data_IF_634294746797
#
_entry.id   IF_634294746797
#
_cell.length_a   1.000
_cell.length_b   1.000
_cell.length_c   1.000
_cell.angle_alpha   90.00
_cell.angle_beta   90.00
_cell.angle_gamma   90.00
#
_symmetry.space_group_name_H-M   'P 1'
#
loop_
_entity.id
_entity.type
_entity.pdbx_description
1 polymer ?
#
# COMPACT_ATOMS: atom_id res chain seq x y z
N UNK A 1 45.07 -62.78 -41.84
CA UNK A 1 45.19 -62.46 -43.44
C UNK A 1 43.27 -62.02 -43.71
N UNK A 2 43.36 -61.02 -44.50
CA UNK A 2 41.78 -60.61 -44.73
C UNK A 2 40.81 -60.80 -43.64
N UNK A 3 40.02 -59.69 -43.70
CA UNK A 3 39.00 -58.56 -44.37
C UNK A 3 38.11 -59.41 -44.59
N UNK A 4 36.23 -59.18 -43.81
CA UNK A 4 35.65 -58.24 -44.10
C UNK A 4 34.45 -59.11 -45.05
N UNK A 5 33.04 -58.44 -45.12
CA UNK A 5 32.51 -57.42 -44.12
C UNK A 5 31.16 -57.65 -44.80
N UNK A 6 29.77 -57.90 -44.35
CA UNK A 6 28.64 -56.59 -43.86
C UNK A 6 27.53 -56.87 -45.30
N UNK A 7 26.37 -56.85 -44.93
CA UNK A 7 25.79 -55.58 -44.23
C UNK A 7 24.59 -56.62 -44.80
N UNK A 8 23.44 -56.13 -43.59
CA UNK A 8 21.95 -55.75 -43.34
C UNK A 8 21.07 -55.20 -42.22
N UNK A 9 21.52 -53.57 -41.92
CA UNK A 9 20.88 -52.93 -41.33
C UNK A 9 20.01 -52.81 -39.94
N UNK A 10 19.97 -52.18 -39.11
CA UNK A 10 19.38 -51.92 -38.11
C UNK A 10 20.11 -50.72 -36.79
N UNK A 11 19.22 -49.42 -37.23
CA UNK A 11 19.27 -48.28 -35.63
C UNK A 11 20.21 -47.61 -35.36
N UNK A 12 20.54 -46.54 -35.79
CA UNK A 12 21.71 -45.73 -35.19
C UNK A 12 21.60 -44.57 -33.75
N UNK A 13 21.47 -45.55 -32.90
CA UNK A 13 22.00 -44.84 -31.52
C UNK A 13 22.90 -44.00 -31.69
N UNK A 14 22.79 -42.60 -31.97
CA UNK A 14 23.87 -41.63 -31.27
C UNK A 14 23.23 -41.18 -30.27
N UNK A 15 24.18 -41.21 -29.06
CA UNK A 15 24.71 -40.31 -28.51
C UNK A 15 25.19 -39.05 -28.69
N UNK A 16 23.99 -37.90 -28.18
CA UNK A 16 24.31 -35.96 -28.01
C UNK A 16 24.18 -36.66 -26.39
N UNK A 17 25.65 -35.10 -25.78
CA UNK A 17 26.02 -35.37 -24.26
C UNK A 17 24.87 -34.18 -23.94
N UNK A 18 24.82 -34.82 -22.98
CA UNK A 18 23.82 -33.51 -21.43
C UNK A 18 24.94 -32.58 -20.97
N UNK A 19 24.81 -31.69 -21.66
CA UNK A 19 25.29 -30.15 -21.00
C UNK A 19 24.01 -29.71 -20.08
N UNK A 20 24.45 -30.78 -18.90
CA UNK A 20 23.83 -30.07 -17.74
C UNK A 20 23.77 -28.86 -17.28
N UNK A 21 23.17 -28.25 -18.02
CA UNK A 21 23.27 -26.87 -17.17
C UNK A 21 22.99 -25.90 -15.94
N UNK A 22 23.83 -25.72 -15.37
CA UNK A 22 24.09 -25.24 -14.44
C UNK A 22 22.97 -24.26 -13.61
N UNK A 23 22.26 -25.14 -13.09
CA UNK A 23 21.05 -24.69 -12.56
C UNK A 23 21.32 -23.34 -11.66
N UNK A 24 21.67 -22.07 -12.14
CA UNK A 24 21.88 -20.85 -11.72
C UNK A 24 20.85 -20.76 -10.27
N UNK A 25 21.90 -20.67 -9.62
CA UNK A 25 21.26 -20.59 -7.80
C UNK A 25 21.11 -18.76 -7.99
N UNK A 26 19.51 -18.72 -7.86
CA UNK A 26 18.61 -17.61 -8.41
C UNK A 26 19.30 -16.86 -6.99
N UNK A 27 20.43 -15.88 -6.68
CA UNK A 27 21.01 -14.94 -5.85
C UNK A 27 19.47 -14.69 -5.38
N UNK A 28 19.32 -14.95 -3.83
CA UNK A 28 18.19 -14.27 -3.01
C UNK A 28 18.67 -12.67 -3.25
N UNK A 29 17.80 -12.25 -3.77
CA UNK A 29 17.85 -10.52 -3.98
C UNK A 29 17.61 -10.06 -2.32
N UNK A 30 18.55 -9.39 -1.91
CA UNK A 30 18.16 -8.74 -0.83
C UNK A 30 16.47 -7.95 -1.16
N UNK A 31 15.83 -8.62 0.04
CA UNK A 31 14.73 -7.88 -0.51
C UNK A 31 14.13 -6.17 -0.49
N UNK A 32 14.16 -6.16 -1.55
CA UNK A 32 14.39 -4.49 -1.92
C UNK A 32 13.49 -3.44 -0.61
N UNK A 33 14.75 -2.98 0.07
CA UNK A 33 14.05 -2.06 1.32
C UNK A 33 13.28 -1.01 0.58
N UNK A 34 12.04 -0.92 1.09
CA UNK A 34 11.02 0.39 0.69
C UNK A 34 11.69 1.68 0.78
N UNK A 35 12.16 2.35 0.20
CA UNK A 35 12.70 3.84 0.23
C UNK A 35 11.24 4.76 0.59
N UNK A 36 11.79 6.16 1.37
CA UNK A 36 11.21 6.79 1.00
C UNK A 36 10.92 8.06 -0.27
N UNK A 37 9.66 7.56 -0.86
CA UNK A 37 9.67 7.95 -2.21
C UNK A 37 8.56 7.71 -2.94
N UNK A 38 8.25 7.87 -4.40
CA UNK A 38 7.82 7.31 -5.28
C UNK A 38 7.78 6.08 -6.14
N UNK A 39 6.55 5.23 -6.22
CA UNK A 39 6.72 4.09 -6.86
C UNK A 39 5.38 4.14 -8.19
N UNK A 40 5.29 3.01 -8.79
CA UNK A 40 4.24 3.33 -9.54
C UNK A 40 3.93 1.78 -9.17
N UNK A 41 2.74 1.56 -9.42
CA UNK A 41 2.36 0.00 -9.85
C UNK A 41 2.33 -0.81 -10.74
N UNK A 42 2.77 -2.21 -10.73
CA UNK A 42 2.65 -2.73 -11.97
C UNK A 42 1.79 -2.86 -13.06
N UNK A 43 2.32 -3.37 -13.95
CA UNK A 43 1.05 -3.53 -15.44
C UNK A 43 1.44 -4.94 -15.38
N UNK A 44 0.30 -5.57 -15.90
CA UNK A 44 0.13 -7.05 -15.96
C UNK A 44 0.59 -7.65 -17.47
N UNK A 45 1.56 -8.20 -17.66
CA UNK A 45 1.99 -8.64 -19.34
C UNK A 45 2.91 -7.49 -19.96
N UNK A 46 3.69 -6.39 -18.90
CA UNK A 46 4.37 -5.49 -19.24
C UNK A 46 5.82 -6.12 -19.45
N UNK A 47 6.84 -5.89 -20.04
CA UNK A 47 8.17 -6.25 -19.64
C UNK A 47 9.07 -5.78 -18.59
N UNK A 48 9.65 -6.05 -17.82
CA UNK A 48 10.60 -6.53 -16.72
C UNK A 48 11.27 -4.84 -16.46
N UNK A 49 11.92 -4.48 -18.07
CA UNK A 49 12.58 -3.13 -17.82
C UNK A 49 11.63 -2.35 -17.45
N UNK A 50 10.34 -2.02 -17.78
CA UNK A 50 9.17 -1.00 -17.13
C UNK A 50 8.59 -1.32 -16.00
N UNK A 51 9.41 -2.39 -15.21
CA UNK A 51 8.93 -2.51 -14.16
C UNK A 51 10.18 -2.20 -12.92
N UNK A 52 10.73 -1.18 -13.38
CA UNK A 52 11.46 -0.94 -11.93
C UNK A 52 10.98 0.28 -11.27
N UNK A 53 10.76 -0.25 -9.57
CA UNK A 53 10.37 0.85 -8.35
C UNK A 53 8.83 0.65 -9.09
N UNK A 54 8.86 -0.46 -9.72
CA UNK A 54 6.94 -0.64 -10.02
C UNK A 54 6.67 -1.96 -8.97
N UNK A 55 5.74 -2.25 -8.34
CA UNK A 55 5.37 -3.52 -6.99
C UNK A 55 3.62 -3.80 -7.53
N UNK A 56 3.62 -4.73 -7.42
CA UNK A 56 1.73 -5.28 -6.82
C UNK A 56 1.83 -5.06 -5.84
N UNK A 57 -0.17 -4.97 -5.55
CA UNK A 57 -0.06 -5.24 -3.77
C UNK A 57 0.67 -6.03 -3.39
N UNK A 58 0.47 -7.69 -4.02
CA UNK A 58 1.11 -8.54 -3.01
C UNK A 58 2.43 -8.70 -2.73
N UNK A 59 3.28 -7.99 -3.77
CA UNK A 59 4.88 -7.80 -3.38
C UNK A 59 4.75 -6.92 -2.74
N UNK A 60 4.24 -5.59 -2.66
CA UNK A 60 4.79 -4.24 -1.41
C UNK A 60 4.18 -5.19 0.17
N UNK A 61 3.17 -5.78 -0.20
CA UNK A 61 2.74 -6.77 1.55
C UNK A 61 3.80 -7.44 1.72
N UNK A 62 4.14 -8.44 0.72
CA UNK A 62 5.82 -9.31 1.01
C UNK A 62 6.16 -8.95 1.75
N UNK A 63 7.06 -7.42 0.88
CA UNK A 63 7.94 -6.84 1.27
C UNK A 63 7.93 -6.20 2.76
N UNK A 64 6.51 -5.52 3.45
CA UNK A 64 6.08 -4.87 4.22
C UNK A 64 5.78 -6.21 5.56
N UNK A 65 5.37 -6.97 5.04
CA UNK A 65 4.76 -8.11 6.00
C UNK A 65 4.08 -7.73 7.72
N UNK A 66 3.00 -6.95 7.33
CA UNK A 66 1.98 -6.31 8.35
C UNK A 66 1.29 -6.86 9.25
N UNK A 67 1.30 -6.87 10.63
CA UNK A 67 1.15 -7.44 11.86
C UNK A 67 -0.47 -6.67 12.17
N UNK A 68 -0.58 -5.23 11.80
CA UNK A 68 -1.86 -4.94 11.54
C UNK A 68 -1.82 -3.81 9.92
N UNK A 69 -3.20 -3.87 9.69
CA UNK A 69 -3.43 -2.49 8.29
C UNK A 69 -4.70 -1.85 8.67
N UNK A 70 -4.20 -0.69 8.12
CA UNK A 70 -5.57 0.24 8.07
C UNK A 70 -5.53 0.72 6.16
N UNK A 71 -6.87 0.64 5.43
CA UNK A 71 -6.97 0.81 4.28
C UNK A 71 -8.16 2.01 4.31
N UNK A 72 -8.04 3.35 3.91
CA UNK A 72 -8.47 4.48 3.57
C UNK A 72 -8.76 4.28 1.93
N UNK A 73 -10.03 3.70 1.33
CA UNK A 73 -10.43 3.68 0.05
C UNK A 73 -11.69 4.29 -0.59
N UNK A 74 -11.89 4.77 -1.69
CA UNK A 74 -13.13 4.97 -2.69
C UNK A 74 -13.93 3.55 -3.26
N UNK A 75 -12.96 2.59 -3.44
CA UNK A 75 -13.67 1.20 -4.14
C UNK A 75 -12.90 0.16 -3.35
N UNK A 76 -13.32 -0.68 -3.02
CA UNK A 76 -12.77 -2.19 -2.74
C UNK A 76 -13.20 -3.16 -2.93
N UNK A 77 -12.59 -4.39 -3.66
CA UNK A 77 -12.84 -5.43 -3.99
C UNK A 77 -12.42 -6.28 -2.35
N UNK A 78 -13.24 -7.20 -1.82
CA UNK A 78 -12.93 -6.92 -0.29
C UNK A 78 -12.02 -8.43 -0.98
N UNK A 79 -13.01 -10.03 -1.38
CA UNK A 79 -11.68 -11.05 -1.70
C UNK A 79 -10.73 -10.90 -2.02
N UNK A 80 -10.65 -10.16 -3.42
CA UNK A 80 -9.32 -9.82 -3.66
C UNK A 80 -8.08 -9.09 -2.66
N UNK A 81 -8.59 -8.10 -2.07
CA UNK A 81 -7.87 -7.40 -1.37
C UNK A 81 -7.12 -8.12 -0.32
N UNK A 82 -8.18 -9.18 0.36
CA UNK A 82 -7.85 -10.18 1.16
C UNK A 82 -6.51 -11.38 0.43
N UNK A 83 -6.69 -12.34 -0.44
CA UNK A 83 -5.84 -12.60 -1.58
C UNK A 83 -4.81 -12.04 -1.77
N UNK A 84 -4.37 -10.83 -1.80
CA UNK A 84 -2.85 -10.22 -1.78
C UNK A 84 -2.76 -10.00 -0.57
N UNK A 85 -2.23 -10.22 1.22
CA UNK A 85 -2.13 -10.42 1.95
C UNK A 85 -1.18 -12.10 1.97
N UNK A 86 0.34 -11.89 2.28
CA UNK A 86 0.83 -12.85 2.37
C UNK A 86 -0.04 -13.84 3.27
N UNK A 87 0.20 -15.47 3.03
CA UNK A 87 -0.60 -16.41 4.01
C UNK A 87 -0.15 -16.09 5.73
N UNK A 88 1.11 -15.32 5.55
CA UNK A 88 1.35 -15.78 7.17
C UNK A 88 1.13 -13.87 8.01
N UNK A 89 0.51 -13.55 7.20
CA UNK A 89 -0.06 -12.07 7.55
C UNK A 89 -1.43 -11.84 7.38
N UNK A 90 -2.40 -12.91 6.60
CA UNK A 90 -3.48 -12.76 6.49
C UNK A 90 -4.93 -13.32 7.74
N UNK A 91 -4.08 -13.54 9.28
CA UNK A 91 -5.34 -13.43 10.24
C UNK A 91 -4.74 -12.23 11.17
N UNK A 92 -3.86 -11.58 10.52
CA UNK A 92 -3.99 -10.12 11.49
C UNK A 92 -4.61 -8.77 11.44
N UNK A 93 -5.25 -8.04 12.46
CA UNK A 93 -6.45 -7.08 12.36
C UNK A 93 -6.05 -5.97 10.94
N UNK A 94 -7.21 -6.44 9.94
CA UNK A 94 -7.11 -5.67 8.83
C UNK A 94 -8.31 -4.61 9.22
N UNK A 95 -8.35 -3.45 9.09
CA UNK A 95 -9.36 -2.05 9.17
C UNK A 95 -9.21 -1.78 8.13
N UNK A 96 -10.63 -1.36 6.92
CA UNK A 96 -11.11 -0.96 6.28
C UNK A 96 -11.89 0.43 6.11
N UNK A 97 -11.65 1.44 6.06
CA UNK A 97 -12.51 2.75 5.97
C UNK A 97 -12.99 3.34 4.54
N UNK A 98 -14.17 3.17 4.85
CA UNK A 98 -14.95 3.67 2.86
C UNK A 98 -15.44 4.57 3.22
N UNK A 99 -15.91 5.56 2.15
CA UNK A 99 -17.32 6.93 2.58
C UNK A 99 -18.38 6.30 2.51
N UNK A 100 -19.53 7.09 3.55
CA UNK A 100 -20.65 6.45 3.53
C UNK A 100 -21.82 6.60 2.56
N UNK A 101 -21.58 7.31 1.44
CA UNK A 101 -21.82 6.83 0.07
C UNK A 101 -20.86 7.09 -1.37
N UNK A 102 -21.45 6.90 -2.43
CA UNK A 102 -21.24 7.48 -3.81
C UNK A 102 -19.98 6.22 -4.39
N UNK A 103 -19.12 5.11 -3.62
CA UNK A 103 -18.17 4.53 -3.92
C UNK A 103 -18.34 2.98 -3.13
N UNK A 104 -17.62 2.06 -2.70
CA UNK A 104 -18.52 0.88 -2.21
C UNK A 104 -18.56 1.10 -0.86
N UNK A 105 -19.74 0.59 -0.13
CA UNK A 105 -20.76 1.39 0.86
C UNK A 105 -20.03 0.42 1.89
N UNK A 106 -19.94 0.53 3.09
CA UNK A 106 -19.10 -0.04 4.51
C UNK A 106 -20.33 -0.81 5.06
N UNK A 107 -21.91 -0.93 4.58
CA UNK A 107 -22.90 -2.45 4.90
C UNK A 107 -22.08 -3.30 4.07
N UNK A 108 -21.86 -3.41 2.45
CA UNK A 108 -21.58 -4.29 1.89
C UNK A 108 -20.40 -4.82 2.18
N UNK A 109 -19.21 -4.48 2.37
CA UNK A 109 -18.04 -4.64 2.42
C UNK A 109 -18.17 -5.49 4.01
N UNK A 110 -19.13 -5.10 5.57
CA UNK A 110 -19.18 -6.08 6.04
C UNK A 110 -19.90 -7.21 6.04
N UNK A 111 -20.59 -7.49 4.97
CA UNK A 111 -21.46 -8.43 4.59
C UNK A 111 -20.71 -9.17 4.07
N UNK A 112 -19.51 -8.86 3.23
CA UNK A 112 -18.75 -9.25 2.46
C UNK A 112 -17.10 -10.00 3.28
N UNK A 113 -17.24 -9.14 4.03
CA UNK A 113 -16.29 -9.97 5.54
C UNK A 113 -16.72 -11.13 6.24
N UNK A 114 -17.98 -11.17 6.71
CA UNK A 114 -18.97 -11.93 6.94
C UNK A 114 -18.85 -13.31 6.10
N UNK A 115 -18.89 -13.45 4.48
CA UNK A 115 -18.90 -14.42 3.48
C UNK A 115 -17.64 -15.03 3.37
N UNK A 116 -16.48 -14.42 3.44
CA UNK A 116 -15.17 -14.63 3.49
C UNK A 116 -15.00 -15.04 4.65
N UNK A 117 -15.43 -14.95 5.48
CA UNK A 117 -15.38 -15.71 7.32
C UNK A 117 -14.10 -14.95 7.86
N UNK A 118 -14.01 -13.53 7.21
CA UNK A 118 -12.85 -12.80 8.01
C UNK A 118 -12.58 -11.82 8.86
N UNK A 119 -13.36 -12.84 10.20
CA UNK A 119 -13.56 -12.19 11.78
C UNK A 119 -12.18 -11.29 11.82
N UNK A 120 -11.20 -11.18 11.60
CA UNK A 120 -9.91 -10.00 11.80
C UNK A 120 -10.02 -9.15 10.88
N UNK A 121 -11.15 -8.69 10.06
CA UNK A 121 -11.77 -7.92 9.43
C UNK A 121 -12.38 -6.33 10.47
N UNK A 122 -12.31 -5.25 10.26
CA UNK A 122 -12.85 -4.45 11.05
C UNK A 122 -13.44 -3.13 9.47
N UNK A 123 -14.52 -2.73 9.77
CA UNK A 123 -14.94 -1.87 8.88
C UNK A 123 -15.77 -0.44 9.25
N UNK A 124 -15.15 0.32 8.97
CA UNK A 124 -15.58 1.82 9.81
C UNK A 124 -16.14 2.58 8.39
N UNK A 125 -16.50 4.11 8.50
CA UNK A 125 -17.05 4.85 7.29
C UNK A 125 -16.45 6.39 7.74
N UNK A 126 -16.25 6.93 6.93
CA UNK A 126 -15.91 8.22 6.64
C UNK A 126 -17.20 9.11 6.63
N UNK A 127 -17.27 10.09 7.48
CA UNK A 127 -18.19 10.42 7.28
C UNK A 127 -18.72 12.14 6.58
N UNK A 128 -19.75 11.90 5.32
CA UNK A 128 -19.62 12.87 4.22
C UNK A 128 -20.91 13.77 4.62
N UNK A 129 -20.41 15.14 5.43
CA UNK A 129 -22.14 15.74 5.51
C UNK A 129 -22.36 16.83 4.83
N UNK A 130 -21.17 16.96 3.84
CA UNK A 130 -22.07 17.59 2.31
C UNK A 130 -22.42 16.93 1.01
N UNK A 131 -23.50 17.12 0.58
CA UNK A 131 -23.73 16.88 -0.69
C UNK A 131 -22.67 16.35 -1.63
N UNK A 132 -22.75 15.96 -2.23
CA UNK A 132 -21.93 15.02 -3.67
C UNK A 132 -20.36 15.38 -3.02
N UNK A 133 -20.20 15.10 -1.90
CA UNK A 133 -19.22 14.79 -1.17
C UNK A 133 -18.41 13.28 -1.31
N UNK A 134 -17.42 13.30 -1.58
CA UNK A 134 -16.71 11.53 -1.91
C UNK A 134 -15.57 11.29 -1.07
N UNK A 135 -15.36 10.37 -0.33
CA UNK A 135 -13.87 9.91 0.66
C UNK A 135 -13.07 8.98 -0.45
N UNK A 136 -12.44 9.82 -1.48
CA UNK A 136 -11.40 9.72 -2.37
C UNK A 136 -10.14 8.97 -1.69
N UNK A 137 -9.73 9.21 -0.45
CA UNK A 137 -8.23 9.06 -0.37
C UNK A 137 -8.13 7.85 -0.38
N UNK A 138 -7.12 7.72 -0.98
CA UNK A 138 -6.33 6.26 -0.55
C UNK A 138 -4.79 6.08 -0.17
N UNK A 139 -5.41 5.64 1.65
CA UNK A 139 -4.25 5.59 2.48
C UNK A 139 -4.04 4.01 3.11
N UNK A 140 -3.04 3.93 3.18
CA UNK A 140 -2.60 2.62 3.77
C UNK A 140 -1.72 2.72 4.43
N UNK A 141 -2.01 2.17 6.14
CA UNK A 141 -0.93 2.25 6.89
C UNK A 141 -0.44 0.79 7.40
N UNK A 142 0.22 0.76 7.81
CA UNK A 142 0.67 -0.55 7.99
C UNK A 142 1.33 -0.56 9.55
N UNK A 143 1.33 -1.69 10.39
CA UNK A 143 2.42 -2.08 11.64
C UNK A 143 3.42 -3.20 11.44
N UNK A 144 4.31 -3.32 11.64
CA UNK A 144 5.14 -4.20 11.02
C UNK A 144 5.45 -4.73 12.77
N UNK A 145 6.01 -6.18 12.64
CA UNK A 145 6.32 -6.93 14.24
C UNK A 145 7.49 -6.42 14.24
N UNK A 146 8.49 -5.38 13.73
CA UNK A 146 10.04 -4.66 13.81
C UNK A 146 9.72 -3.48 14.34
N UNK A 147 8.68 -3.00 15.19
CA UNK A 147 7.92 -1.70 15.79
C UNK A 147 8.43 -0.46 14.70
N UNK A 148 7.54 -0.93 13.53
CA UNK A 148 8.21 0.02 12.04
C UNK A 148 6.32 0.43 11.97
N UNK A 149 6.11 1.99 11.49
CA UNK A 149 5.27 1.99 10.93
C UNK A 149 5.51 2.11 9.54
N UNK A 150 4.92 1.89 8.29
CA UNK A 150 4.84 2.18 6.89
C UNK A 150 3.39 3.07 6.90
N UNK A 151 3.60 4.11 5.52
CA UNK A 151 2.71 4.69 5.26
C UNK A 151 2.57 4.37 3.71
N UNK A 152 1.15 4.36 2.79
CA UNK A 152 1.02 4.45 1.55
C UNK A 152 0.16 5.04 1.28
N UNK A 153 0.33 6.32 0.27
CA UNK A 153 -0.40 7.46 -0.29
C UNK A 153 -0.85 6.84 -1.50
N UNK A 154 -1.63 6.37 -2.07
CA UNK A 154 -1.63 6.17 -3.34
C UNK A 154 -2.90 6.53 -4.09
N UNK A 155 -2.71 6.25 -5.77
CA UNK A 155 -3.88 6.88 -6.88
C UNK A 155 -4.80 5.16 -7.29
N UNK A 156 -4.51 4.11 -6.66
CA UNK A 156 -5.15 3.26 -6.80
C UNK A 156 -6.10 3.00 -5.91
N UNK A 157 -7.18 2.87 -6.33
CA UNK A 157 -8.60 2.10 -5.49
C UNK A 157 -7.65 0.26 -5.30
N UNK A 158 -8.60 -0.26 -4.14
CA UNK A 158 -8.06 -1.62 -3.32
C UNK A 158 -9.28 -2.46 -4.63
N UNK A 159 -8.96 -2.34 -6.08
CA UNK A 159 -9.35 -3.56 -7.11
C UNK A 159 -8.36 -3.91 -7.60
N UNK A 160 -8.63 -5.11 -8.49
CA UNK A 160 -7.42 -5.95 -9.36
C UNK A 160 -6.77 -5.25 -10.52
N UNK A 161 -7.80 -4.73 -11.78
CA UNK A 161 -8.04 -3.42 -12.51
C UNK A 161 -6.98 -2.56 -12.26
N UNK A 162 -7.18 -1.78 -11.03
CA UNK A 162 -5.93 -0.72 -10.89
C UNK A 162 -5.06 -1.01 -10.78
N UNK A 163 -4.33 -2.00 -10.12
CA UNK A 163 -3.08 -2.18 -9.33
C UNK A 163 -2.63 -3.70 -10.72
N UNK A 164 -3.46 -3.74 -11.54
CA UNK A 164 -2.52 -4.45 -12.94
C UNK A 164 -2.81 -4.00 -14.17
N UNK A 165 -3.44 -2.69 -14.32
CA UNK A 165 -3.83 -2.65 -15.84
C UNK A 165 -3.77 -1.34 -15.95
N UNK A 166 -3.30 -0.32 -14.87
CA UNK A 166 -3.65 1.01 -14.93
C UNK A 166 -2.41 1.42 -14.18
N UNK A 167 -1.73 2.53 -14.96
CA UNK A 167 -0.83 3.60 -14.51
C UNK A 167 -0.91 4.35 -13.40
N UNK A 168 -1.00 3.68 -12.29
CA UNK A 168 -0.84 4.00 -11.24
C UNK A 168 0.12 4.52 -10.11
N UNK A 169 0.23 5.25 -9.43
CA UNK A 169 1.57 5.92 -8.47
C UNK A 169 0.86 5.58 -7.00
N UNK A 170 2.31 5.29 -6.30
CA UNK A 170 2.10 5.61 -4.74
C UNK A 170 3.18 6.17 -4.19
N UNK A 171 3.04 6.46 -3.11
CA UNK A 171 4.59 7.08 -2.60
C UNK A 171 4.18 6.11 -1.01
N UNK A 172 5.84 5.52 -0.59
CA UNK A 172 5.77 5.12 0.31
C UNK A 172 6.87 5.44 1.11
N UNK A 173 6.63 5.84 2.50
CA UNK A 173 7.34 5.98 3.67
C UNK A 173 7.44 4.91 4.74
N UNK A 174 8.47 4.91 5.93
CA UNK A 174 8.23 4.08 6.90
C UNK A 174 9.17 4.96 7.90
N UNK A 175 8.56 4.96 9.10
CA UNK A 175 9.28 5.44 10.31
C UNK A 175 9.37 4.00 11.86
N UNK A 176 10.26 4.33 12.32
CA UNK A 176 10.33 2.99 13.84
C UNK A 176 9.38 3.41 14.45
N UNK A 177 8.74 3.20 15.58
CA UNK A 177 7.81 3.39 16.68
C UNK A 177 8.88 3.89 17.80
N UNK A 178 8.52 4.96 18.52
CA UNK A 178 9.62 5.76 19.71
C UNK A 178 8.56 5.33 21.23
N UNK A 179 9.61 4.71 21.92
CA UNK A 179 9.25 4.28 23.25
C UNK A 179 8.89 6.23 23.97
N UNK A 180 9.63 7.22 23.74
CA UNK A 180 9.41 8.20 24.24
C UNK A 180 9.26 9.15 23.83
N UNK A 181 8.17 10.41 23.76
CA UNK A 181 7.79 11.22 22.63
C UNK A 181 8.95 12.20 22.79
N UNK A 182 9.32 12.31 21.51
CA UNK A 182 10.01 13.27 21.06
C UNK A 182 9.10 14.38 21.15
N UNK A 183 9.06 15.41 22.10
CA UNK A 183 8.05 16.65 21.55
C UNK A 183 8.75 17.55 20.92
N UNK A 184 10.08 17.66 20.36
CA UNK A 184 10.75 18.51 20.22
C UNK A 184 11.43 17.60 18.66
N UNK A 185 10.61 17.57 17.95
CA UNK A 185 11.46 17.28 16.27
C UNK A 185 10.31 16.65 15.34
N UNK A 186 9.02 16.93 15.46
CA UNK A 186 7.81 16.31 15.15
C UNK A 186 7.90 16.51 13.09
N UNK A 187 8.33 15.84 12.55
CA UNK A 187 8.59 16.22 11.11
C UNK A 187 7.02 16.42 10.22
N UNK A 188 7.38 17.01 9.64
CA UNK A 188 6.40 18.04 8.37
C UNK A 188 5.02 17.20 8.20
N UNK A 189 5.89 16.09 7.61
CA UNK A 189 4.73 14.48 7.22
C UNK A 189 3.58 14.38 8.23
N UNK A 190 4.75 14.06 9.49
CA UNK A 190 3.82 13.34 10.55
C UNK A 190 2.96 14.37 10.76
N UNK A 191 3.16 15.78 11.38
CA UNK A 191 2.27 16.72 11.81
C UNK A 191 0.61 16.68 10.64
N UNK A 192 1.30 16.95 9.49
CA UNK A 192 0.41 16.63 8.21
C UNK A 192 -0.45 15.65 8.39
N UNK A 193 -0.20 14.36 8.84
CA UNK A 193 -1.09 13.03 8.83
C UNK A 193 -1.58 13.12 9.53
N UNK A 194 -1.29 13.69 11.30
CA UNK A 194 -1.97 13.20 12.43
C UNK A 194 -3.20 14.08 12.41
N UNK A 195 -3.22 15.57 11.63
CA UNK A 195 -3.90 16.80 11.63
C UNK A 195 -4.86 16.01 10.26
N UNK A 196 -4.59 15.26 9.15
CA UNK A 196 -5.94 14.53 8.41
C UNK A 196 -6.60 13.70 9.10
N UNK A 197 -5.73 13.01 10.17
CA UNK A 197 -6.85 11.50 10.18
C UNK A 197 -7.79 11.84 11.63
N UNK A 198 -7.36 13.26 12.46
CA UNK A 198 -8.32 14.39 13.14
C UNK A 198 -9.69 14.28 12.26
N UNK A 199 -9.40 14.83 10.91
CA UNK A 199 -10.48 15.18 10.51
C UNK A 199 -11.57 14.30 10.42
N UNK A 200 -11.70 12.96 11.08
CA UNK A 200 -12.01 11.84 11.15
C UNK A 200 -13.24 11.86 12.26
N UNK A 201 -12.74 12.81 13.45
CA UNK A 201 -13.31 12.92 14.53
C UNK A 201 -14.68 12.94 14.59
N UNK A 202 -15.58 13.51 13.55
CA UNK A 202 -16.81 13.40 13.59
C UNK A 202 -17.47 12.10 13.31
N UNK A 203 -16.77 11.06 12.57
CA UNK A 203 -17.24 9.51 12.20
C UNK A 203 -17.24 8.86 13.68
N UNK A 204 -18.66 8.26 13.56
CA UNK A 204 -18.78 6.57 14.66
C UNK A 204 -17.60 5.86 14.65
N UNK A 205 -16.73 5.58 13.67
CA UNK A 205 -16.12 4.79 13.69
C UNK A 205 -14.67 5.23 13.96
N UNK A 206 -14.38 6.62 14.44
CA UNK A 206 -12.79 7.31 14.59
C UNK A 206 -12.29 6.42 15.59
N UNK A 207 -12.58 5.55 16.30
CA UNK A 207 -11.83 5.01 17.41
C UNK A 207 -10.51 4.04 16.44
N UNK A 208 -10.94 3.53 15.11
CA UNK A 208 -10.75 2.97 14.42
C UNK A 208 -8.91 3.49 13.97
N UNK A 209 -10.22 4.77 13.52
CA UNK A 209 -9.13 5.90 13.23
C UNK A 209 -7.79 6.49 14.19
N UNK A 210 -8.32 6.54 15.50
CA UNK A 210 -7.83 7.08 16.52
C UNK A 210 -6.45 5.86 16.34
N UNK A 211 -6.73 4.77 16.55
CA UNK A 211 -5.68 4.14 16.85
C UNK A 211 -4.44 4.38 16.11
N UNK A 212 -4.47 4.23 14.64
CA UNK A 212 -3.57 4.63 13.78
C UNK A 212 -3.46 6.22 13.80
N UNK A 213 -3.81 7.24 14.43
CA UNK A 213 -3.33 8.20 14.77
C UNK A 213 -2.26 8.31 16.03
N UNK A 214 -2.74 7.69 16.79
CA UNK A 214 -1.64 7.70 17.88
C UNK A 214 -0.62 6.51 17.50
N UNK A 215 -0.73 5.68 17.02
CA UNK A 215 0.90 4.94 16.26
C UNK A 215 1.41 5.87 15.78
N UNK A 216 0.87 6.66 14.52
CA UNK A 216 2.00 7.57 13.89
C UNK A 216 2.31 8.58 14.71
N UNK A 217 1.27 9.14 16.17
CA UNK A 217 2.37 10.23 16.92
C UNK A 217 3.26 9.71 17.26
N UNK A 218 3.56 7.89 18.20
CA UNK A 218 4.67 7.93 18.47
C UNK A 218 5.63 7.00 17.43
N UNK A 219 5.78 7.61 16.39
CA UNK A 219 6.63 7.21 15.11
C UNK A 219 7.73 8.30 14.63
N UNK A 220 8.73 8.01 14.48
CA UNK A 220 9.66 8.98 14.16
C UNK A 220 9.64 9.34 13.09
N UNK A 221 8.95 9.66 12.09
CA UNK A 221 8.85 10.47 10.47
C UNK A 221 10.33 11.80 10.20
N UNK A 222 11.09 11.97 11.24
CA UNK A 222 11.90 12.87 11.11
C UNK A 222 12.69 13.10 9.47
N UNK A 223 12.74 11.76 8.87
CA UNK A 223 13.69 11.55 7.90
C UNK A 223 12.58 11.59 5.97
N UNK A 224 11.44 11.95 6.95
CA UNK A 224 10.63 12.35 5.80
C UNK A 224 10.28 13.70 5.22
N UNK A 225 10.57 13.80 4.18
CA UNK A 225 10.96 15.52 3.97
C UNK A 225 10.09 15.57 2.99
N UNK A 226 8.58 14.66 2.72
CA UNK A 226 7.58 15.09 1.82
C UNK A 226 6.46 15.52 2.85
N UNK A 227 5.91 16.45 2.21
CA UNK A 227 4.08 17.25 2.47
C UNK A 227 3.02 16.75 2.01
N UNK A 228 2.16 16.32 3.11
CA UNK A 228 1.07 15.88 2.46
C UNK A 228 0.36 16.99 2.16
N UNK A 229 -0.95 17.15 1.41
CA UNK A 229 -2.17 18.09 0.58
C UNK A 229 -2.77 17.41 0.64
N UNK A 230 -3.77 17.66 2.12
CA UNK A 230 -5.27 17.03 2.04
C UNK A 230 -6.12 18.09 1.74
N UNK A 231 -7.24 17.17 1.40
CA UNK A 231 -8.66 17.68 1.06
C UNK A 231 -9.11 16.94 2.44
N UNK A 232 -10.10 17.75 2.43
CA UNK A 232 -11.20 17.71 4.55
C UNK A 232 -12.89 18.21 3.92
N UNK A 233 -13.94 17.76 3.75
CA UNK A 233 -15.41 18.46 4.05
C UNK A 233 -15.33 19.92 4.86
N UNK A 234 -15.94 20.31 4.33
CA UNK A 234 -16.59 21.39 5.08
C UNK A 234 -16.22 23.16 4.57
N UNK A 235 -16.69 23.90 5.26
CA UNK A 235 -16.44 25.67 5.01
C UNK A 235 -15.58 26.29 5.90
N UNK A 236 -13.68 26.35 5.20
CA UNK A 236 -12.98 26.45 6.02
C UNK A 236 -12.75 28.10 6.00
N UNK A 237 -12.83 28.48 7.05
CA UNK A 237 -12.59 30.78 6.86
C UNK A 237 -11.34 30.76 7.90
N UNK A 238 -10.98 32.41 8.17
CA UNK A 238 -10.19 32.54 8.50
C UNK A 238 -8.69 31.84 8.71
N UNK A 239 -7.68 31.18 9.46
CA UNK A 239 -6.54 30.85 9.76
C UNK A 239 -6.43 29.23 9.04
N UNK A 240 -7.71 28.36 8.97
CA UNK A 240 -8.49 27.64 8.29
C UNK A 240 -8.33 27.53 6.89
N UNK A 241 -8.70 28.39 6.20
CA UNK A 241 -8.56 28.32 4.64
C UNK A 241 -6.98 27.90 4.19
N UNK A 242 -6.05 28.06 4.59
CA UNK A 242 -4.45 27.30 4.15
C UNK A 242 -4.58 26.63 4.58
N UNK A 243 -5.18 25.24 4.98
CA UNK A 243 -5.05 23.91 5.75
C UNK A 243 -5.08 22.75 4.42
N UNK A 244 -6.16 23.07 3.66
CA UNK A 244 -6.72 22.05 3.02
C UNK A 244 -6.78 22.37 1.47
N UNK A 245 -6.61 21.30 0.74
CA UNK A 245 -6.88 21.62 -0.70
C UNK A 245 -5.72 22.46 -1.42
N UNK A 246 -6.31 23.27 -2.60
CA UNK A 246 -5.28 24.45 -3.18
C UNK A 246 -4.45 25.27 -2.45
N UNK A 247 -5.24 25.99 -1.55
CA UNK A 247 -5.36 26.87 -0.46
C UNK A 247 -4.02 26.28 0.36
N UNK A 248 -3.54 24.72 0.47
CA UNK A 248 -2.76 24.39 1.46
C UNK A 248 -1.58 24.00 0.36
N UNK A 249 -1.93 24.03 -0.87
CA UNK A 249 -0.90 23.51 -1.85
C UNK A 249 0.12 25.24 -2.22
N UNK A 250 -1.01 25.77 -2.29
CA UNK A 250 -0.02 27.62 -2.42
C UNK A 250 0.35 27.81 -1.02
N UNK A 251 0.39 27.76 -0.17
CA UNK A 251 0.99 27.75 1.30
C UNK A 251 2.51 26.75 1.56
N UNK A 252 2.55 25.89 1.00
CA UNK A 252 3.67 24.81 1.17
C UNK A 252 4.78 25.22 0.17
N UNK A 253 4.26 25.46 -1.50
CA UNK A 253 5.26 26.59 -2.02
C UNK A 253 6.08 27.37 -1.71
N UNK A 254 4.90 28.46 -0.92
CA UNK A 254 5.38 29.08 -0.92
C UNK A 254 6.61 29.42 0.35
N UNK A 255 6.53 28.15 1.04
CA UNK A 255 7.30 27.64 2.59
C UNK A 255 8.88 27.14 2.13
N UNK A 256 8.44 26.84 0.78
CA UNK A 256 9.70 25.49 0.36
C UNK A 256 10.79 26.42 -0.61
N UNK A 257 10.92 27.83 -0.58
CA UNK A 257 11.32 29.29 -1.66
C UNK A 257 12.27 28.63 -2.89
N UNK A 258 10.97 27.72 -3.54
CA UNK A 258 11.61 27.33 -4.30
C UNK A 258 12.03 28.13 -6.11
#
# INVERSE_FOLDING_TARGET
>A
MKRSAVDSDGDDTSSAGTSSASVGKFRKQDSPLLANRLYFTKIAGHPYRYSTNAFSLSELLEVILPIASIHFNFMIDLPWLLSQYPERCSTYPISIIVGENNGTNHVDVRAEAHRCKADNVSVGRARLALPYGTHHSKLSIFETDSERIHVIISTANLLQNDWDSKTQAFYHCSAPIVKEKVEEGQGNFQKDLISYLNAYSSSSDFGMIEYWRDRIANADFTDVNARIISSIPGYHTGDQKGRYGHLRLRRVLRSLQL
#
